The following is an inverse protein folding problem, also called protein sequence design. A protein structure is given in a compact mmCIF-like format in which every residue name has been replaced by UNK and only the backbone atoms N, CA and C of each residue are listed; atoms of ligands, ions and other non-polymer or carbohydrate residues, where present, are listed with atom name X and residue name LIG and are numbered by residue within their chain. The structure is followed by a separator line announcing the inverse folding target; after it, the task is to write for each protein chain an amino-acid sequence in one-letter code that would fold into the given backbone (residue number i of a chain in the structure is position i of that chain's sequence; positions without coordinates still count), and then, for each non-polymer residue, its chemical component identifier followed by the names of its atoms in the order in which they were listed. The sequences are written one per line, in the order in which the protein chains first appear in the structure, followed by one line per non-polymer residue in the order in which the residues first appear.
data_IF_063085759891
#
_entry.id   IF_063085759891
#
_cell.length_a   1.000
_cell.length_b   1.000
_cell.length_c   1.000
_cell.angle_alpha   90.00
_cell.angle_beta   90.00
_cell.angle_gamma   90.00
#
_symmetry.space_group_name_H-M   'P 1'
#
loop_
_entity.id
_entity.type
_entity.pdbx_description
1 polymer ?
#
# COMPACT_ATOMS: atom_id res chain seq x y z
N UNK A 1 -8.45 -2.61 83.76
CA UNK A 1 -7.48 -2.16 82.27
C UNK A 1 -7.58 -0.45 81.90
N UNK A 2 -6.65 0.33 81.94
CA UNK A 2 -6.95 1.65 82.01
C UNK A 2 -6.48 2.11 80.67
N UNK A 3 -7.86 2.24 79.55
CA UNK A 3 -7.69 2.84 78.07
C UNK A 3 -7.02 3.91 78.10
N UNK A 4 -5.59 4.32 77.63
CA UNK A 4 -5.10 5.42 77.56
C UNK A 4 -5.47 5.69 76.29
N UNK A 5 -6.43 6.86 75.92
CA UNK A 5 -6.39 8.15 74.93
C UNK A 5 -5.90 7.80 74.15
N UNK A 6 -5.80 8.37 73.11
CA UNK A 6 -4.45 8.75 72.33
C UNK A 6 -4.21 10.36 72.51
N UNK A 7 -2.65 10.50 72.27
CA UNK A 7 -2.60 12.32 72.47
C UNK A 7 -2.97 12.48 71.22
N UNK A 8 -3.59 14.08 71.69
CA UNK A 8 -3.74 14.72 70.62
C UNK A 8 -2.92 14.80 69.44
N UNK A 9 -1.44 14.72 69.47
CA UNK A 9 -0.52 14.31 68.33
C UNK A 9 -0.86 13.55 67.34
N UNK A 10 -1.15 12.08 68.18
CA UNK A 10 -1.63 10.84 67.32
C UNK A 10 -2.63 11.19 66.19
N UNK A 11 -3.47 11.71 66.77
CA UNK A 11 -4.95 12.09 66.04
C UNK A 11 -4.56 13.25 64.90
N UNK A 12 -4.24 14.18 65.26
CA UNK A 12 -3.47 14.97 64.12
C UNK A 12 -2.18 14.65 62.99
N UNK A 13 -1.21 13.80 63.51
CA UNK A 13 -0.57 12.63 63.01
C UNK A 13 -1.76 11.85 61.98
N UNK A 14 -2.41 11.03 62.10
CA UNK A 14 -3.42 10.62 61.81
C UNK A 14 -4.21 11.19 60.29
N UNK A 15 -4.97 12.40 61.40
CA UNK A 15 -5.42 13.15 60.40
C UNK A 15 -4.71 13.39 58.75
N UNK A 16 -3.36 14.09 59.63
CA UNK A 16 -2.99 14.95 58.51
C UNK A 16 -2.05 13.14 57.50
N UNK A 17 -2.00 12.25 58.05
CA UNK A 17 -1.56 10.93 56.88
C UNK A 17 -3.14 10.67 56.04
N UNK A 18 -3.95 10.78 56.75
CA UNK A 18 -5.25 10.36 55.76
C UNK A 18 -5.48 11.27 54.43
N UNK A 19 -5.27 12.57 54.98
CA UNK A 19 -5.44 13.87 53.82
C UNK A 19 -4.37 14.03 52.87
N UNK A 20 -2.95 13.69 53.70
CA UNK A 20 -2.00 13.49 52.36
C UNK A 20 -1.68 12.30 51.64
N UNK A 21 -2.65 11.19 52.13
CA UNK A 21 -2.87 9.83 50.84
C UNK A 21 -4.01 10.08 50.36
N UNK A 22 -5.55 11.00 51.17
CA UNK A 22 -6.41 10.85 49.82
C UNK A 22 -6.02 12.11 48.52
N UNK A 23 -5.09 13.01 49.01
CA UNK A 23 -4.71 13.91 48.04
C UNK A 23 -3.79 13.65 47.19
N UNK A 24 -2.41 12.49 47.59
CA UNK A 24 -1.75 11.72 46.72
C UNK A 24 -2.64 10.76 45.55
N UNK A 25 -3.79 10.24 46.13
CA UNK A 25 -4.28 9.35 45.35
C UNK A 25 -5.26 9.87 44.08
N UNK A 26 -6.03 11.28 44.41
CA UNK A 26 -6.76 12.04 43.38
C UNK A 26 -5.66 12.36 42.62
N UNK A 27 -4.68 13.02 43.01
CA UNK A 27 -3.56 13.10 42.09
C UNK A 27 -2.89 12.33 41.01
N UNK A 28 -2.83 11.12 41.52
CA UNK A 28 -2.44 9.93 41.08
C UNK A 28 -3.65 9.42 39.88
N UNK A 29 -4.77 9.39 39.97
CA UNK A 29 -5.83 9.01 39.44
C UNK A 29 -5.69 10.04 38.54
N UNK A 30 -5.65 11.27 38.92
CA UNK A 30 -5.91 12.68 37.16
C UNK A 30 -4.53 12.38 36.57
N UNK A 31 -3.32 11.98 37.08
CA UNK A 31 -2.49 11.81 36.26
C UNK A 31 -2.31 10.83 35.54
N UNK A 32 -2.71 9.45 35.76
CA UNK A 32 -3.00 7.67 34.81
C UNK A 32 -4.22 8.65 33.85
N UNK A 33 -4.97 9.83 34.52
CA UNK A 33 -6.62 9.34 33.18
C UNK A 33 -6.15 10.99 32.13
N UNK A 34 -5.47 11.78 32.07
CA UNK A 34 -4.23 12.69 31.60
C UNK A 34 -3.53 11.45 30.72
N UNK A 35 -2.92 11.01 31.29
CA UNK A 35 -1.68 10.30 30.61
C UNK A 35 -2.41 9.12 29.12
N UNK A 36 -3.22 8.65 29.92
CA UNK A 36 -4.32 7.59 28.90
C UNK A 36 -5.22 8.18 27.70
N UNK A 37 -5.33 9.67 27.93
CA UNK A 37 -5.99 10.17 27.22
C UNK A 37 -4.55 10.49 26.20
N UNK A 38 -3.49 11.23 26.54
CA UNK A 38 -2.68 11.25 25.74
C UNK A 38 -2.34 10.39 25.02
N UNK A 39 -2.31 9.23 25.30
CA UNK A 39 -1.47 7.84 24.70
C UNK A 39 -2.64 7.41 23.47
N UNK A 40 -3.91 7.80 24.18
CA UNK A 40 -4.91 7.52 22.94
C UNK A 40 -4.53 8.12 22.14
N UNK A 41 -4.46 9.48 22.14
CA UNK A 41 -4.54 10.82 20.68
C UNK A 41 -3.08 10.48 19.90
N UNK A 42 -2.34 10.07 20.95
CA UNK A 42 -0.88 9.55 19.79
C UNK A 42 -0.85 8.67 19.26
N UNK A 43 -1.84 7.67 20.17
CA UNK A 43 -2.16 6.02 19.00
C UNK A 43 -2.92 6.70 17.66
N UNK A 44 -4.34 7.51 18.14
CA UNK A 44 -4.94 7.64 16.85
C UNK A 44 -4.05 8.75 15.82
N UNK A 45 -3.40 9.26 16.23
CA UNK A 45 -2.50 10.40 15.26
C UNK A 45 -1.52 9.36 14.89
N UNK A 46 -1.08 8.34 15.64
CA UNK A 46 0.16 7.42 14.47
C UNK A 46 -0.62 6.58 14.42
N UNK A 47 -1.86 5.98 13.91
CA UNK A 47 -2.53 5.50 12.82
C UNK A 47 -2.79 6.47 11.78
N UNK A 48 -3.10 7.59 12.36
CA UNK A 48 -3.37 8.52 10.87
C UNK A 48 -2.34 8.30 9.90
N UNK A 49 -1.10 8.90 10.61
CA UNK A 49 -0.22 9.03 9.90
C UNK A 49 0.84 7.94 9.45
N UNK A 50 0.44 6.63 9.69
CA UNK A 50 0.62 5.24 9.27
C UNK A 50 -0.10 4.94 8.21
N UNK A 51 -1.39 5.24 8.05
CA UNK A 51 -2.23 5.32 7.01
C UNK A 51 -2.08 6.07 5.91
N UNK A 52 -2.02 7.33 6.09
CA UNK A 52 -1.19 8.46 4.82
C UNK A 52 0.09 8.33 4.29
N UNK A 53 0.75 7.91 5.18
CA UNK A 53 2.09 7.14 4.68
C UNK A 53 2.19 5.85 3.87
N UNK A 54 1.24 4.92 4.26
CA UNK A 54 0.89 3.76 3.16
C UNK A 54 0.01 4.19 2.06
N UNK A 55 -0.55 5.14 1.90
CA UNK A 55 -1.21 5.60 1.01
C UNK A 55 -1.02 6.47 0.20
N UNK A 56 0.38 7.83 0.61
CA UNK A 56 1.58 7.98 -0.17
C UNK A 56 2.33 7.00 -1.10
N UNK A 57 3.04 6.05 -0.37
CA UNK A 57 3.79 4.90 -0.87
C UNK A 57 2.94 3.85 -2.03
N UNK A 58 1.64 3.62 -2.00
CA UNK A 58 1.50 2.47 -2.61
C UNK A 58 0.43 4.27 -4.08
N UNK A 59 0.14 4.89 -3.45
CA UNK A 59 0.09 6.17 -4.94
C UNK A 59 1.22 6.65 -5.45
N UNK A 60 2.37 6.88 -4.93
CA UNK A 60 3.49 6.77 -5.98
C UNK A 60 4.29 5.99 -6.29
N UNK A 61 3.58 4.98 -5.94
CA UNK A 61 4.08 3.10 -6.44
C UNK A 61 3.33 3.27 -8.09
N UNK A 62 2.09 3.36 -7.74
CA UNK A 62 0.47 3.25 -8.78
C UNK A 62 1.65 4.52 -9.81
N UNK A 63 1.64 5.28 -9.42
CA UNK A 63 2.24 6.30 -10.48
C UNK A 63 3.35 5.91 -10.93
N UNK A 64 4.25 5.04 -11.00
CA UNK A 64 5.54 5.27 -11.13
C UNK A 64 5.08 3.93 -12.13
N UNK A 65 4.21 3.03 -11.48
CA UNK A 65 4.00 1.87 -12.69
C UNK A 65 3.30 2.65 -13.93
N UNK A 66 2.74 3.38 -13.92
CA UNK A 66 1.57 4.00 -14.72
C UNK A 66 3.09 5.13 -15.69
N UNK A 67 3.55 5.53 -15.01
CA UNK A 67 4.57 6.33 -16.41
C UNK A 67 5.49 5.31 -16.69
N UNK A 68 5.95 4.30 -16.19
CA UNK A 68 6.50 3.48 -16.65
C UNK A 68 6.11 2.80 -17.73
N UNK A 69 4.74 2.32 -17.66
CA UNK A 69 4.18 1.93 -18.89
C UNK A 69 3.89 2.48 -19.98
N UNK A 70 3.30 4.24 -19.35
CA UNK A 70 3.82 5.01 -20.67
C UNK A 70 5.16 5.56 -21.89
N UNK A 71 5.72 5.40 -20.79
CA UNK A 71 7.23 5.59 -21.40
C UNK A 71 7.61 4.12 -22.41
N UNK A 72 6.81 3.14 -21.95
CA UNK A 72 7.03 1.79 -23.05
C UNK A 72 5.92 2.34 -24.25
N UNK A 73 4.50 2.52 -23.98
CA UNK A 73 3.86 2.47 -24.72
C UNK A 73 4.36 3.51 -25.54
N UNK A 74 4.91 4.72 -25.33
CA UNK A 74 5.18 5.40 -26.39
C UNK A 74 6.61 5.25 -27.08
N UNK A 75 7.09 4.21 -26.57
CA UNK A 75 8.57 3.40 -27.48
C UNK A 75 8.01 2.44 -28.05
N UNK A 76 6.98 2.04 -28.04
CA UNK A 76 5.84 0.42 -28.72
C UNK A 76 5.34 0.71 -29.48
N UNK A 77 5.15 0.73 -30.79
CA UNK A 77 4.11 0.89 -32.24
C UNK A 77 3.27 -0.15 -31.73
N UNK A 78 2.50 -0.03 -30.42
CA UNK A 78 1.24 -0.95 -30.29
C UNK A 78 0.27 -1.86 -31.52
N UNK A 79 0.46 -1.53 -32.76
CA UNK A 79 -0.31 -1.34 -33.71
C UNK A 79 0.61 -2.67 -34.52
N UNK A 80 2.00 -2.18 -34.50
CA UNK A 80 2.87 -3.34 -34.82
C UNK A 80 3.94 -3.35 -33.66
N UNK A 81 3.99 -4.22 -32.86
CA UNK A 81 4.56 -4.84 -31.88
C UNK A 81 5.87 -5.51 -32.24
N UNK A 82 5.98 -6.22 -33.55
CA UNK A 82 6.77 -7.24 -33.83
C UNK A 82 8.03 -6.50 -34.71
N UNK A 83 8.02 -4.81 -34.62
CA UNK A 83 8.94 -3.75 -35.06
C UNK A 83 9.43 -3.36 -34.07
N UNK A 84 9.25 -3.49 -32.50
CA UNK A 84 9.87 -3.23 -31.29
C UNK A 84 10.32 -4.28 -30.87
N UNK A 85 10.06 -5.33 -30.56
CA UNK A 85 10.22 -7.09 -30.30
C UNK A 85 11.43 -7.52 -31.40
N UNK A 86 11.93 -6.79 -32.03
CA UNK A 86 12.88 -7.33 -33.32
C UNK A 86 14.17 -7.13 -33.26
N UNK A 87 14.86 -5.94 -32.14
CA UNK A 87 15.95 -5.85 -31.66
C UNK A 87 16.32 -5.92 -30.50
N UNK A 88 15.31 -6.43 -29.70
CA UNK A 88 16.02 -6.73 -27.92
C UNK A 88 16.14 -7.86 -27.67
N UNK A 89 17.29 -8.82 -27.18
CA UNK A 89 17.09 -9.99 -26.64
C UNK A 89 16.45 -10.17 -25.37
N UNK A 90 15.88 -11.67 -24.71
CA UNK A 90 14.66 -11.70 -24.57
C UNK A 90 15.47 -11.23 -22.57
N UNK A 91 16.80 -11.28 -22.31
CA UNK A 91 17.50 -10.58 -21.45
C UNK A 91 17.33 -9.03 -21.25
N UNK A 92 17.41 -8.41 -22.46
CA UNK A 92 17.32 -7.24 -22.41
C UNK A 92 16.00 -6.45 -22.33
N UNK A 93 15.00 -7.13 -22.34
CA UNK A 93 13.60 -6.83 -22.27
C UNK A 93 13.57 -7.09 -21.13
N UNK A 94 13.36 -8.16 -20.59
CA UNK A 94 13.21 -8.66 -19.04
C UNK A 94 14.28 -7.22 -17.92
N UNK A 95 14.61 -6.97 -18.44
CA UNK A 95 15.80 -5.51 -17.34
C UNK A 95 15.17 -3.94 -17.69
N UNK A 96 14.24 -3.42 -19.11
CA UNK A 96 14.18 -2.55 -19.49
C UNK A 96 12.36 -2.47 -19.06
N UNK A 97 11.93 -3.25 -18.45
CA UNK A 97 10.35 -3.49 -18.45
C UNK A 97 9.84 -3.62 -17.13
N UNK A 98 9.13 -2.69 -16.48
CA UNK A 98 8.30 -2.87 -15.17
C UNK A 98 7.51 -3.70 -15.18
N UNK A 99 7.92 -5.24 -14.93
CA UNK A 99 7.68 -6.05 -14.51
C UNK A 99 7.16 -6.58 -12.68
N UNK A 100 5.99 -6.80 -12.30
CA UNK A 100 5.03 -6.45 -10.86
C UNK A 100 6.10 -7.66 -9.75
N UNK A 101 7.34 -7.83 -10.24
CA UNK A 101 8.08 -8.95 -8.72
C UNK A 101 8.79 -7.37 -8.32
N UNK A 102 8.34 -6.29 -8.19
CA UNK A 102 8.49 -4.92 -7.42
C UNK A 102 8.00 -5.03 -5.82
N UNK A 103 8.48 -5.70 -5.13
CA UNK A 103 8.64 -5.74 -3.43
C UNK A 103 6.64 -6.48 -3.41
N UNK A 104 6.41 -7.05 -3.86
CA UNK A 104 5.51 -8.14 -2.41
C UNK A 104 5.52 -8.20 -1.41
N UNK A 105 6.54 -7.81 -0.65
CA UNK A 105 6.83 -7.62 1.21
C UNK A 105 6.49 -6.15 0.76
N UNK A 106 6.87 -5.16 0.91
CA UNK A 106 6.33 -3.69 0.91
C UNK A 106 4.70 -3.28 0.08
N UNK A 107 4.57 -4.01 -1.00
CA UNK A 107 3.00 -4.22 -0.78
C UNK A 107 1.77 -4.50 -0.40
N UNK A 108 2.22 -5.82 0.31
CA UNK A 108 1.07 -6.45 0.88
C UNK A 108 1.32 -5.88 2.59
N UNK A 109 2.41 -5.44 2.82
CA UNK A 109 2.41 -4.12 3.80
C UNK A 109 2.05 -3.28 3.75
N UNK A 110 1.90 -2.68 2.79
CA UNK A 110 1.49 -1.48 2.82
C UNK A 110 0.06 -1.00 2.27
N UNK A 111 -0.10 -2.55 1.86
CA UNK A 111 -2.09 -2.57 1.46
C UNK A 111 -2.19 -3.14 3.10
N UNK A 112 -2.08 -3.84 3.87
CA UNK A 112 -2.68 -4.22 5.56
C UNK A 112 -2.90 -2.66 5.92
N UNK A 113 -1.84 -1.73 5.93
CA UNK A 113 -2.13 -0.58 6.59
C UNK A 113 -2.69 0.53 5.32
N UNK A 114 -3.07 0.35 4.26
CA UNK A 114 -4.46 1.16 3.24
C UNK A 114 -5.40 0.17 3.92
N UNK A 115 -5.78 -0.90 3.96
CA UNK A 115 -7.16 -1.36 4.56
C UNK A 115 -7.80 -0.91 5.76
N UNK A 116 -7.19 -0.33 6.39
CA UNK A 116 -7.20 0.13 8.08
C UNK A 116 -8.02 1.56 7.83
N UNK A 117 -7.82 2.27 6.58
CA UNK A 117 -8.36 3.37 6.34
C UNK A 117 -8.66 3.94 5.13
N UNK A 118 -9.05 2.85 3.92
CA UNK A 118 -9.22 3.08 2.57
C UNK A 118 -10.85 2.69 2.84
N UNK A 119 -11.65 2.98 1.50
CA UNK A 119 -13.27 2.61 1.48
C UNK A 119 -13.21 1.13 0.71
N UNK A 120 -13.95 0.31 1.30
CA UNK A 120 -13.88 -1.27 -0.27
C UNK A 120 -13.64 -0.84 -1.34
N UNK A 121 -14.88 0.43 -1.69
CA UNK A 121 -14.26 0.56 -3.19
C UNK A 121 -13.38 0.92 -4.07
N UNK A 122 -12.07 1.40 -3.83
CA UNK A 122 -10.90 2.14 -3.09
C UNK A 122 -9.87 1.04 -3.43
N UNK A 123 -10.36 -0.29 -2.70
CA UNK A 123 -9.83 -1.44 -2.19
C UNK A 123 -9.96 -2.43 -3.25
N UNK A 124 -10.64 -2.68 -3.76
CA UNK A 124 -11.37 -3.17 -5.12
C UNK A 124 -10.52 -2.37 -6.17
N UNK A 125 -10.87 -1.36 -6.37
CA UNK A 125 -10.01 -0.94 -7.58
C UNK A 125 -8.24 -0.78 -7.65
N UNK A 126 -7.76 -0.22 -6.66
CA UNK A 126 -6.45 -0.75 -5.98
C UNK A 126 -6.14 -2.33 -6.56
N UNK A 127 -6.42 -3.18 -6.20
CA UNK A 127 -6.53 -4.49 -5.95
C UNK A 127 -6.61 -5.11 -8.00
N UNK A 128 -7.85 -4.28 -8.29
CA UNK A 128 -8.09 -4.48 -9.94
C UNK A 128 -6.57 -4.24 -10.60
N UNK A 129 -6.58 -3.35 -10.37
CA UNK A 129 -5.45 -2.21 -10.84
C UNK A 129 -4.28 -3.32 -11.39
N UNK A 130 -3.26 -3.77 -9.97
CA UNK A 130 -2.23 -4.42 -9.26
C UNK A 130 -3.04 -5.90 -10.41
N UNK A 131 -3.97 -6.68 -10.69
CA UNK A 131 -4.29 -7.51 -11.16
C UNK A 131 -4.27 -7.34 -12.66
N UNK A 132 -4.27 -6.27 -12.82
CA UNK A 132 -4.32 -5.67 -14.73
C UNK A 132 -3.02 -5.46 -15.06
N UNK A 133 -2.08 -5.15 -13.95
CA UNK A 133 -0.59 -4.83 -14.28
C UNK A 133 0.35 -6.25 -14.45
N UNK A 134 -0.49 -6.87 -13.43
CA UNK A 134 0.69 -8.65 -13.15
C UNK A 134 -0.15 -9.30 -14.39
N UNK A 135 -1.49 -9.01 -14.82
CA UNK A 135 -1.77 -10.19 -16.13
C UNK A 135 -1.21 -9.37 -17.61
N UNK A 136 -1.11 -7.55 -17.77
CA UNK A 136 0.24 -7.25 -18.61
C UNK A 136 1.26 -7.85 -18.67
N UNK A 137 2.13 -7.57 -17.66
CA UNK A 137 2.99 -8.39 -17.72
C UNK A 137 3.18 -9.98 -17.83
N UNK A 138 2.29 -10.52 -17.51
CA UNK A 138 2.37 -12.08 -17.73
C UNK A 138 2.37 -12.26 -19.53
N UNK A 139 1.29 -11.23 -20.53
CA UNK A 139 0.82 -11.39 -21.44
C UNK A 139 2.02 -10.90 -22.48
N UNK A 140 2.69 -9.93 -21.79
CA UNK A 140 3.96 -9.43 -22.58
C UNK A 140 5.39 -10.75 -22.76
N UNK A 141 5.58 -11.51 -21.63
CA UNK A 141 6.41 -12.09 -21.57
C UNK A 141 5.84 -13.40 -22.65
N UNK A 142 4.62 -13.95 -22.60
CA UNK A 142 3.91 -14.81 -23.80
C UNK A 142 4.45 -13.91 -24.71
N UNK A 143 3.63 -13.06 -25.00
CA UNK A 143 3.84 -12.05 -27.02
C UNK A 143 5.52 -12.73 -26.79
N UNK A 144 6.32 -11.99 -26.10
CA UNK A 144 8.26 -12.25 -26.42
C UNK A 144 8.23 -13.80 -26.87
N UNK A 145 7.70 -14.80 -26.03
CA UNK A 145 8.26 -16.05 -26.07
C UNK A 145 7.60 -16.67 -27.44
N UNK A 146 6.42 -16.61 -27.77
CA UNK A 146 5.71 -17.04 -29.03
C UNK A 146 6.18 -16.52 -30.26
N UNK A 147 7.10 -15.23 -30.32
CA UNK A 147 7.22 -14.20 -31.32
C UNK A 147 8.66 -15.13 -31.42
N UNK A 148 9.37 -15.17 -30.69
CA UNK A 148 11.10 -15.91 -30.59
C UNK A 148 10.56 -17.42 -30.81
N UNK A 149 9.21 -17.99 -30.80
CA UNK A 149 9.00 -19.80 -31.25
C UNK A 149 8.62 -19.43 -32.99
N UNK A 150 7.95 -18.09 -33.25
CA UNK A 150 7.49 -17.79 -34.54
C UNK A 150 8.57 -17.76 -35.48
N UNK A 151 9.69 -17.03 -34.90
CA UNK A 151 10.86 -16.94 -35.70
C UNK A 151 11.54 -18.08 -35.70
N UNK A 152 11.13 -19.22 -35.12
CA UNK A 152 11.96 -20.73 -35.15
C UNK A 152 10.80 -21.76 -35.91
N UNK A 153 9.74 -21.18 -36.70
CA UNK A 153 8.57 -21.78 -37.06
C UNK A 153 7.80 -22.94 -36.16
N UNK A 154 7.71 -22.57 -35.11
CA UNK A 154 6.83 -23.31 -34.21
C UNK A 154 5.67 -23.24 -33.43
N UNK A 155 5.46 -22.10 -34.14
CA UNK A 155 3.86 -21.32 -33.86
C UNK A 155 3.56 -20.53 -34.84
N UNK A 156 2.48 -20.43 -35.20
CA UNK A 156 1.57 -19.38 -36.61
C UNK A 156 1.70 -18.19 -35.81
N UNK A 157 1.36 -17.10 -36.93
CA UNK A 157 0.98 -15.50 -37.04
C UNK A 157 0.11 -15.46 -36.11
N UNK A 158 -1.33 -16.21 -35.94
CA UNK A 158 -2.32 -16.10 -35.18
C UNK A 158 -2.25 -15.75 -33.83
N UNK A 159 -1.68 -17.00 -33.35
CA UNK A 159 -1.64 -17.02 -31.78
C UNK A 159 -0.70 -16.21 -31.20
N UNK A 160 0.25 -15.35 -32.28
CA UNK A 160 1.70 -14.20 -32.10
C UNK A 160 0.12 -12.86 -31.72
N UNK A 161 -0.58 -12.81 -32.88
CA UNK A 161 -1.48 -11.65 -33.31
C UNK A 161 -1.62 -11.52 -32.07
N UNK A 162 -3.09 -12.85 -31.62
CA UNK A 162 -3.99 -12.94 -30.57
C UNK A 162 -2.98 -12.07 -29.52
N UNK A 163 -1.82 -12.70 -28.94
CA UNK A 163 -1.04 -12.35 -27.42
C UNK A 163 -0.97 -10.87 -27.50
N UNK A 164 -0.84 -9.99 -28.82
CA UNK A 164 -0.21 -8.94 -28.82
C UNK A 164 -1.81 -8.11 -28.44
N UNK A 165 -2.92 -8.73 -29.35
CA UNK A 165 -4.07 -8.03 -28.78
C UNK A 165 -4.77 -8.09 -27.42
N UNK A 166 -4.27 -9.33 -26.37
CA UNK A 166 -4.35 -9.19 -25.39
C UNK A 166 -3.74 -8.40 -24.53
N UNK A 167 -2.54 -7.92 -24.81
CA UNK A 167 -1.45 -7.32 -24.47
C UNK A 167 -1.82 -5.93 -24.32
N UNK A 168 -2.22 -5.42 -25.77
CA UNK A 168 -3.04 -3.93 -26.52
C UNK A 168 -4.05 -3.51 -25.03
N UNK A 169 -5.44 -4.83 -25.30
CA UNK A 169 -6.16 -4.38 -24.67
C UNK A 169 -6.07 -3.92 -22.59
N UNK A 170 -5.24 -4.54 -22.43
CA UNK A 170 -4.82 -4.85 -21.38
C UNK A 170 -4.13 -2.74 -20.68
N UNK A 171 -2.94 -2.74 -21.64
CA UNK A 171 -2.97 -1.44 -21.22
C UNK A 171 -3.29 -0.20 -21.79
N UNK A 172 -4.64 -0.77 -22.98
CA UNK A 172 -5.85 -0.01 -22.92
C UNK A 172 -6.20 0.57 -21.63
N UNK A 173 -7.04 -0.70 -20.93
CA UNK A 173 -7.42 -0.99 -19.84
C UNK A 173 -6.72 -0.06 -18.45
N UNK A 174 -5.43 -0.35 -18.50
CA UNK A 174 -4.56 0.00 -17.31
C UNK A 174 -4.70 1.73 -17.47
N UNK A 175 -4.23 2.45 -18.40
CA UNK A 175 -4.63 3.84 -18.99
C UNK A 175 -5.95 4.20 -18.55
N UNK A 176 -6.66 3.93 -19.05
CA UNK A 176 -8.26 4.31 -18.60
C UNK A 176 -8.42 4.62 -17.82
N UNK A 177 -8.06 2.97 -16.63
CA UNK A 177 -8.21 3.23 -15.66
C UNK A 177 -7.50 4.29 -14.04
N UNK A 178 -6.06 4.77 -14.86
CA UNK A 178 -5.60 5.36 -13.63
C UNK A 178 -4.81 5.12 -12.38
N UNK A 179 -4.97 6.05 -11.63
CA UNK A 179 -4.44 5.93 -10.31
C UNK A 179 -5.69 5.73 -9.88
N UNK A 180 -6.13 5.06 -8.81
CA UNK A 180 -7.86 4.91 -8.14
C UNK A 180 -7.51 5.71 -6.41
N UNK A 181 -6.24 5.86 -6.07
CA UNK A 181 -6.02 6.58 -5.02
C UNK A 181 -6.14 8.23 -5.44
N UNK A 182 -5.52 8.66 -6.23
CA UNK A 182 -5.35 10.41 -7.00
C UNK A 182 -7.49 10.92 -6.19
N UNK A 183 -7.03 11.94 -5.89
CA UNK A 183 -8.14 12.51 -5.41
C UNK A 183 -9.06 12.67 -6.76
N UNK A 184 -8.33 13.05 -8.25
CA UNK A 184 -8.88 13.39 -9.03
C UNK A 184 -10.06 11.99 -10.28
N UNK A 185 -9.55 11.00 -9.78
CA UNK A 185 -9.70 9.98 -9.98
C UNK A 185 -11.57 9.66 -9.57
N UNK A 186 -12.22 10.19 -8.22
CA UNK A 186 -13.31 9.52 -7.58
C UNK A 186 -14.49 11.33 -8.07
N UNK A 187 -14.40 11.81 -9.37
CA UNK A 187 -15.59 12.80 -10.18
C UNK A 187 -16.59 12.08 -10.77
#
# INVERSE_FOLDING_TARGET
MRDKAPSSDALVGLIGTLVGAAIGAVISIVAVRLAARTQREQERAARIARTQTARALVTAEIDHNLHALEGYLAQTDLENPLRTYSNLSGREWIAVHPTPNWSTIAWERALGDLLSGASPAEMLHVFSLYNDLKAYSLATELAVRYHTMQLEGKVDDALVAATYGVQGGLARKIRQAGNPLRPEAVA
#
